data_IF_880503942198
#
_entry.id   IF_880503942198
#
_cell.length_a   1.000
_cell.length_b   1.000
_cell.length_c   1.000
_cell.angle_alpha   90.00
_cell.angle_beta   90.00
_cell.angle_gamma   90.00
#
_symmetry.space_group_name_H-M   'P 1'
#
loop_
_entity.id
_entity.type
_entity.pdbx_description
1 polymer ?
#
# COMPACT_ATOMS: atom_id res chain seq x y z
N UNK A 1 -4.74 -9.74 -10.90
CA UNK A 1 -4.19 -10.51 -10.25
C UNK A 1 -3.89 -9.75 -8.97
N UNK A 2 -4.28 -10.45 -7.90
CA UNK A 2 -4.18 -9.65 -6.45
C UNK A 2 -2.88 -11.17 -5.94
N UNK A 3 -1.59 -10.32 -5.68
CA UNK A 3 -0.79 -11.02 -5.17
C UNK A 3 -1.11 -10.47 -3.77
N UNK A 4 -1.67 -11.13 -3.22
CA UNK A 4 -1.54 -11.13 -1.55
C UNK A 4 0.11 -11.40 -1.21
N UNK A 5 0.27 -11.02 -0.32
CA UNK A 5 2.04 -11.21 0.02
C UNK A 5 1.64 -11.51 1.37
N UNK A 6 2.77 -13.22 0.84
CA UNK A 6 2.31 -14.42 2.09
C UNK A 6 3.22 -13.72 3.43
N UNK A 7 2.66 -13.51 4.61
CA UNK A 7 3.85 -13.46 5.69
C UNK A 7 4.55 -14.59 5.82
N UNK A 8 5.71 -14.80 5.82
CA UNK A 8 6.72 -15.83 5.31
C UNK A 8 7.60 -15.15 6.86
N UNK A 9 8.19 -16.34 7.17
CA UNK A 9 9.30 -16.28 8.88
C UNK A 9 10.20 -15.02 8.90
N UNK A 10 10.74 -14.66 7.65
CA UNK A 10 11.12 -13.89 7.46
C UNK A 10 10.76 -12.28 7.84
N UNK A 11 9.37 -11.94 8.20
CA UNK A 11 8.91 -10.57 8.28
C UNK A 11 9.08 -10.40 9.84
N UNK A 12 9.90 -11.85 10.61
CA UNK A 12 10.19 -11.12 12.05
C UNK A 12 10.71 -10.45 12.23
N UNK A 13 12.21 -10.05 11.29
CA UNK A 13 13.04 -8.82 11.03
C UNK A 13 12.81 -7.54 10.12
N UNK A 14 11.36 -7.64 9.46
CA UNK A 14 10.80 -6.13 8.78
C UNK A 14 10.60 -5.12 10.41
N UNK A 15 10.74 -3.98 9.69
CA UNK A 15 10.04 -2.48 10.88
C UNK A 15 8.61 -2.96 11.23
N UNK A 16 8.28 -2.74 12.07
CA UNK A 16 7.30 -2.79 13.46
C UNK A 16 6.01 -1.94 12.18
N UNK A 17 6.22 -1.47 12.13
CA UNK A 17 5.35 -0.43 10.67
C UNK A 17 4.96 -1.45 9.35
N UNK A 18 6.28 -1.71 9.16
CA UNK A 18 5.79 -2.60 7.60
C UNK A 18 5.17 -4.02 8.29
N UNK A 19 4.99 -4.64 9.77
CA UNK A 19 4.54 -6.00 9.63
C UNK A 19 3.21 -5.36 10.08
N UNK A 20 2.53 -4.01 10.52
CA UNK A 20 1.12 -3.53 10.65
C UNK A 20 0.86 -3.37 8.91
N UNK A 21 1.49 -2.92 8.16
CA UNK A 21 0.90 -2.60 6.95
C UNK A 21 0.67 -3.65 6.22
N UNK A 22 1.62 -5.08 5.90
CA UNK A 22 1.62 -6.42 5.70
C UNK A 22 0.21 -6.86 5.87
N UNK A 23 -0.09 -6.97 7.30
CA UNK A 23 -1.66 -7.17 7.96
C UNK A 23 -2.35 -7.17 7.57
N UNK A 24 -2.58 -5.75 7.04
CA UNK A 24 -3.80 -4.79 6.48
C UNK A 24 -3.61 -4.89 4.64
N UNK A 25 -2.82 -5.52 3.97
CA UNK A 25 -2.49 -5.72 2.95
C UNK A 25 -3.22 -6.82 2.55
N UNK A 26 -3.17 -7.97 3.70
CA UNK A 26 -3.46 -9.22 3.43
C UNK A 26 -5.01 -9.77 3.39
N UNK A 27 -5.09 -8.64 4.74
CA UNK A 27 -6.95 -9.09 5.51
C UNK A 27 -7.26 -7.69 5.28
N UNK A 28 -8.65 -7.41 4.73
CA UNK A 28 -9.46 -5.90 4.34
C UNK A 28 -10.16 -5.21 5.49
N UNK A 29 -9.90 -5.79 7.10
CA UNK A 29 -10.07 -4.57 7.95
C UNK A 29 -9.53 -5.43 9.00
N UNK A 30 -8.91 -4.96 10.10
CA UNK A 30 -8.84 -5.27 11.46
C UNK A 30 -8.30 -4.67 12.18
N UNK A 31 -8.83 -4.75 13.51
CA UNK A 31 -8.72 -4.11 14.86
C UNK A 31 -7.27 -4.00 15.37
N UNK A 32 -7.56 -3.25 16.20
CA UNK A 32 -5.67 -2.85 17.06
C UNK A 32 -5.59 -4.38 17.36
N UNK A 33 -6.68 -5.34 18.27
CA UNK A 33 -6.21 -6.37 18.85
C UNK A 33 -6.34 -7.60 17.56
N UNK A 34 -6.88 -7.43 16.05
CA UNK A 34 -6.36 -8.54 15.35
C UNK A 34 -5.25 -7.93 15.12
N UNK A 35 -4.61 -6.80 14.91
CA UNK A 35 -3.66 -6.65 14.06
C UNK A 35 -2.33 -6.80 15.14
N UNK A 36 -2.42 -6.74 16.65
CA UNK A 36 -1.90 -7.28 17.71
C UNK A 36 -1.67 -8.88 17.52
N UNK A 37 -2.73 -9.95 17.08
CA UNK A 37 -2.77 -11.33 17.50
C UNK A 37 -2.19 -12.01 15.46
N UNK A 38 -2.00 -11.04 14.86
CA UNK A 38 -1.57 -11.19 13.33
C UNK A 38 -0.21 -10.66 13.75
N UNK A 39 0.44 -9.96 14.09
CA UNK A 39 1.80 -9.36 14.34
C UNK A 39 2.93 -9.98 15.03
N UNK A 40 1.72 -9.91 16.26
CA UNK A 40 2.81 -10.83 17.26
C UNK A 40 3.30 -9.28 18.53
N UNK A 41 3.40 -8.29 18.18
CA UNK A 41 3.69 -6.62 18.33
C UNK A 41 2.29 -6.48 19.53
N UNK A 42 3.19 -5.94 20.45
CA UNK A 42 2.79 -5.65 21.87
C UNK A 42 1.85 -4.29 21.69
N UNK A 43 0.62 -3.99 22.19
CA UNK A 43 -0.33 -2.88 22.21
C UNK A 43 0.31 -1.44 22.03
N UNK A 44 1.10 -1.32 23.41
CA UNK A 44 1.78 0.10 23.21
C UNK A 44 2.42 -0.12 21.31
N UNK A 45 2.96 -0.50 20.94
CA UNK A 45 3.55 -0.55 19.78
C UNK A 45 2.71 -0.41 18.19
N UNK A 46 1.71 -1.29 18.71
CA UNK A 46 0.41 -1.21 17.77
C UNK A 46 0.28 -0.41 17.72
N UNK A 47 -0.95 0.75 18.54
CA UNK A 47 -0.97 1.76 18.85
C UNK A 47 0.10 2.87 18.65
N UNK A 48 1.15 3.26 18.52
CA UNK A 48 2.08 4.08 18.09
C UNK A 48 2.54 3.83 16.28
N UNK A 49 2.33 2.54 16.21
CA UNK A 49 2.61 2.59 14.69
C UNK A 49 1.26 2.51 13.67
N UNK A 50 -0.17 2.63 14.23
CA UNK A 50 -1.41 3.05 13.18
C UNK A 50 -1.83 4.31 13.88
N UNK A 51 -1.20 4.96 15.00
CA UNK A 51 -1.40 6.58 14.89
C UNK A 51 -0.07 7.24 13.67
N UNK A 52 1.31 6.61 13.64
CA UNK A 52 2.06 7.14 12.58
C UNK A 52 1.57 6.80 11.25
N UNK A 53 1.07 5.77 10.42
CA UNK A 53 0.40 5.11 9.46
C UNK A 53 -0.90 5.75 9.36
N UNK A 54 -1.74 6.50 10.01
CA UNK A 54 -2.88 7.01 10.19
C UNK A 54 -2.50 8.58 9.74
N UNK A 55 -1.83 9.44 10.62
CA UNK A 55 -0.78 10.19 10.33
C UNK A 55 -0.66 10.81 8.51
N UNK A 56 0.12 9.53 8.49
CA UNK A 56 0.53 9.54 6.89
C UNK A 56 -0.64 9.24 5.68
N UNK A 57 -2.43 8.98 6.19
CA UNK A 57 -2.66 8.57 5.18
C UNK A 57 -2.80 7.41 4.46
N UNK A 58 -1.57 6.68 5.51
CA UNK A 58 -2.09 4.74 5.48
C UNK A 58 -3.08 4.25 5.34
N UNK A 59 -3.06 4.50 6.48
CA UNK A 59 -4.31 3.88 7.36
C UNK A 59 -5.11 4.42 7.71
N UNK A 60 -7.01 3.75 7.33
CA UNK A 60 -7.67 4.92 7.69
C UNK A 60 -8.72 4.00 8.61
N UNK A 61 -9.51 3.82 9.12
CA UNK A 61 -10.96 3.33 9.85
C UNK A 61 -11.82 3.08 8.49
N UNK A 62 -12.16 1.37 8.64
CA UNK A 62 -12.99 0.86 8.17
C UNK A 62 -14.55 0.56 8.81
N UNK A 63 -15.53 -0.05 7.96
CA UNK A 63 -16.87 -0.03 8.32
C UNK A 63 -16.90 -0.64 9.87
N UNK A 64 -17.59 -0.13 10.40
CA UNK A 64 -18.03 -0.70 11.92
C UNK A 64 -18.51 -2.41 11.30
N UNK A 65 -17.69 -3.31 12.47
CA UNK A 65 -18.25 -4.51 12.40
C UNK A 65 -19.44 -4.33 13.65
N UNK A 66 -21.19 -5.14 13.28
CA UNK A 66 -21.65 -5.26 14.26
C UNK A 66 -22.14 -6.59 14.23
N UNK A 67 -22.11 -7.11 15.46
CA UNK A 67 -22.44 -8.71 15.39
C UNK A 67 -21.32 -9.40 16.82
N UNK A 68 -20.09 -8.81 17.44
CA UNK A 68 -19.48 -9.50 18.08
C UNK A 68 -19.81 -8.89 19.70
N UNK A 69 -20.23 -9.89 20.60
CA UNK A 69 -20.51 -9.13 22.36
C UNK A 69 -19.28 -8.52 23.00
N UNK A 70 -19.04 -7.30 23.32
CA UNK A 70 -18.10 -6.52 23.59
C UNK A 70 -18.13 -5.04 23.16
N UNK A 71 -17.23 -4.20 23.98
CA UNK A 71 -17.03 -2.80 22.63
C UNK A 71 -16.60 -2.86 21.25
N UNK A 72 -17.01 -2.93 20.43
CA UNK A 72 -16.56 -2.76 18.84
C UNK A 72 -15.17 -2.03 18.90
N UNK A 73 -14.35 -3.24 18.67
CA UNK A 73 -13.11 -1.55 17.90
C UNK A 73 -13.17 -1.25 16.40
N UNK A 74 -12.98 -0.06 16.11
CA UNK A 74 -12.32 0.27 15.48
C UNK A 74 -11.86 -0.44 14.62
N UNK A 75 -12.30 -1.12 12.82
CA UNK A 75 -11.56 -1.45 12.20
C UNK A 75 -10.77 -0.85 11.06
N UNK A 76 -9.73 -1.15 11.35
CA UNK A 76 -8.69 -0.58 10.09
C UNK A 76 -8.53 -1.25 8.79
N UNK A 77 -8.28 -0.05 7.59
CA UNK A 77 -7.85 -0.16 6.69
C UNK A 77 -7.08 0.10 6.12
N UNK A 78 -6.10 -0.47 4.81
CA UNK A 78 -5.21 0.07 4.06
C UNK A 78 -5.87 0.88 3.23
N UNK A 79 -5.10 2.53 3.42
CA UNK A 79 -5.69 3.27 2.13
C UNK A 79 -5.09 3.41 0.83
N UNK A 80 -6.04 2.42 -0.15
CA UNK A 80 -5.08 1.95 -1.83
C UNK A 80 -5.36 3.41 -2.35
N UNK A 81 -6.10 4.27 -1.72
CA UNK A 81 -5.98 5.86 -2.41
C UNK A 81 -4.96 6.92 -2.14
N UNK A 82 -4.45 6.45 -0.90
CA UNK A 82 -3.69 7.72 -0.52
C UNK A 82 -2.12 7.86 -1.30
N UNK A 83 -1.97 7.11 -2.30
CA UNK A 83 -0.77 7.57 -3.05
C UNK A 83 -0.93 7.24 -4.54
N UNK A 84 -0.29 8.17 -5.28
CA UNK A 84 -0.52 8.46 -7.06
C UNK A 84 0.90 7.49 -7.46
N UNK A 85 0.79 6.70 -8.43
CA UNK A 85 1.72 5.77 -9.07
C UNK A 85 2.22 6.10 -10.57
N UNK A 86 2.67 6.75 -10.99
CA UNK A 86 3.46 6.92 -12.54
C UNK A 86 4.08 5.66 -12.95
N UNK A 87 3.11 4.70 -13.94
CA UNK A 87 3.63 3.81 -14.61
C UNK A 87 3.91 4.42 -15.80
N UNK A 88 5.34 3.97 -16.36
CA UNK A 88 5.55 4.47 -17.72
C UNK A 88 6.45 3.21 -18.16
N UNK A 89 5.59 2.63 -19.57
CA UNK A 89 5.82 1.47 -20.65
C UNK A 89 6.93 2.44 -21.63
N UNK A 90 7.87 1.87 -21.57
CA UNK A 90 8.74 2.63 -22.72
C UNK A 90 9.39 0.95 -23.76
N UNK A 91 9.37 1.78 -24.94
CA UNK A 91 9.34 0.69 -25.76
C UNK A 91 9.98 1.16 -27.23
N UNK A 92 10.35 0.37 -28.06
CA UNK A 92 11.46 1.51 -29.34
C UNK A 92 10.16 2.17 -30.33
N UNK A 93 9.18 2.25 -30.13
CA UNK A 93 8.48 3.32 -31.00
C UNK A 93 7.94 4.14 -30.27
N UNK A 94 8.06 4.34 -28.86
CA UNK A 94 7.21 5.48 -28.16
C UNK A 94 7.25 5.17 -26.16
N UNK A 95 6.19 6.00 -25.37
CA UNK A 95 6.43 5.57 -23.89
C UNK A 95 5.00 6.17 -23.80
N UNK A 96 4.14 5.16 -23.15
CA UNK A 96 3.06 4.84 -22.85
C UNK A 96 2.85 5.48 -21.32
N UNK A 97 2.89 6.90 -20.99
CA UNK A 97 2.92 6.98 -19.11
C UNK A 97 1.06 7.17 -18.59
N UNK A 98 0.75 6.07 -17.17
CA UNK A 98 -0.60 5.91 -16.93
C UNK A 98 -0.24 6.40 -15.34
N UNK A 99 -1.08 7.04 -14.51
CA UNK A 99 -1.19 7.78 -13.12
C UNK A 99 -2.29 6.54 -13.25
N UNK A 100 -2.02 5.76 -12.06
CA UNK A 100 -3.21 5.15 -11.38
C UNK A 100 -2.77 5.42 -9.51
N UNK A 101 -3.65 4.68 -9.21
CA UNK A 101 -3.81 4.74 -7.51
C UNK A 101 -2.99 3.31 -6.85
N UNK A 102 -2.73 2.94 -5.70
CA UNK A 102 -2.24 1.81 -4.98
C UNK A 102 -2.81 0.65 -5.12
N UNK A 103 -4.23 0.84 -5.57
CA UNK A 103 -5.37 0.01 -6.18
C UNK A 103 -5.38 -0.70 -7.71
N UNK A 104 -4.33 -0.10 -8.33
CA UNK A 104 -4.43 -0.14 -9.67
C UNK A 104 -5.49 0.50 -10.58
N UNK A 105 -5.94 1.45 -10.24
CA UNK A 105 -6.94 1.77 -10.52
C UNK A 105 -6.73 3.22 -11.36
N UNK A 106 -7.27 3.68 -13.04
CA UNK A 106 -6.44 4.42 -13.37
C UNK A 106 -6.88 6.22 -12.77
N UNK A 107 -6.34 6.76 -12.95
CA UNK A 107 -6.53 8.16 -12.63
C UNK A 107 -6.90 8.94 -13.82
N UNK A 108 -6.72 8.85 -14.62
CA UNK A 108 -7.14 9.19 -16.16
C UNK A 108 -6.72 8.61 -17.23
N UNK A 109 -6.85 9.35 -18.45
CA UNK A 109 -6.53 8.45 -19.38
C UNK A 109 -4.77 8.32 -19.51
N UNK A 110 -4.30 6.87 -20.63
CA UNK A 110 -2.89 7.28 -20.63
C UNK A 110 -2.76 8.19 -21.43
N UNK A 111 -1.28 8.83 -21.72
CA UNK A 111 -0.49 9.30 -22.04
C UNK A 111 0.43 8.91 -23.34
N UNK A 112 0.31 8.77 -24.74
CA UNK A 112 1.70 7.92 -25.51
C UNK A 112 2.41 9.45 -26.18
N UNK A 113 3.98 8.89 -26.15
CA UNK A 113 4.54 9.81 -26.50
C UNK A 113 5.60 8.75 -27.19
N UNK A 114 5.41 9.43 -28.65
CA UNK A 114 6.15 8.38 -30.02
C UNK A 114 8.24 9.00 -29.21
N UNK A 115 8.80 8.29 -29.08
CA UNK A 115 10.15 8.64 -29.29
C UNK A 115 11.01 8.70 -30.24
N UNK A 116 11.31 10.31 -30.38
CA UNK A 116 12.23 10.53 -31.28
C UNK A 116 13.64 9.17 -31.32
N UNK A 117 14.32 9.10 -31.69
CA UNK A 117 15.55 8.22 -32.00
C UNK A 117 16.32 8.77 -31.48
N UNK A 118 16.63 8.22 -29.93
CA UNK A 118 17.82 8.85 -29.26
C UNK A 118 18.52 8.27 -29.46
N UNK A 119 19.70 9.44 -29.96
CA UNK A 119 20.99 9.83 -30.34
C UNK A 119 21.89 9.80 -29.48
N UNK A 120 22.19 9.07 -29.28
CA UNK A 120 23.63 8.85 -28.07
C UNK A 120 24.98 9.76 -28.10
N UNK A 121 24.66 10.71 -28.40
CA UNK A 121 26.00 11.89 -28.60
C UNK A 121 26.11 12.98 -27.50
N UNK A 122 24.69 12.87 -26.46
CA UNK A 122 24.67 13.98 -25.04
C UNK A 122 25.48 13.14 -24.46
N UNK A 123 26.24 12.48 -24.54
CA UNK A 123 27.35 11.48 -23.61
C UNK A 123 28.68 12.05 -23.58
N UNK A 124 29.49 12.66 -24.32
CA UNK A 124 30.53 12.79 -24.51
C UNK A 124 31.12 14.12 -23.88
N UNK A 125 30.90 14.45 -22.85
CA UNK A 125 31.40 15.97 -22.08
C UNK A 125 32.13 15.66 -20.86
#
# INVERSE_FOLDING_TARGET
MKIAPTITEDDAFLPASWRVVTALLTRPALTQAELRAATGLSHPVIVQQVNALRAQALVIAGPLRYGRPGRPGTPLTFNWHCRRVLVLDVHPLGCTARAMDLAASPLGAPRTAALRAWEPRSLRQ
#
